data_IF_270285877607
#
_entry.id   IF_270285877607
#
_cell.length_a   1.000
_cell.length_b   1.000
_cell.length_c   1.000
_cell.angle_alpha   90.00
_cell.angle_beta   90.00
_cell.angle_gamma   90.00
#
_symmetry.space_group_name_H-M   'P 1'
#
loop_
_entity.id
_entity.type
_entity.pdbx_description
1 polymer ?
#
# COMPACT_ATOMS: atom_id res chain seq x y z
N UNK A 1 13.41 2.13 -15.89
CA UNK A 1 11.88 2.16 -15.62
C UNK A 1 12.09 0.78 -15.24
N UNK A 2 11.24 0.03 -14.32
CA UNK A 2 10.95 -0.87 -13.67
C UNK A 2 10.43 -2.04 -14.52
N UNK A 3 11.15 -3.66 -14.73
CA UNK A 3 10.57 -4.39 -15.47
C UNK A 3 9.56 -4.62 -14.86
N UNK A 4 8.44 -5.13 -15.28
CA UNK A 4 7.24 -5.64 -14.59
C UNK A 4 7.04 -7.79 -15.24
N UNK A 5 7.83 -7.73 -16.22
CA UNK A 5 7.29 -8.80 -17.07
C UNK A 5 7.54 -10.07 -16.71
N UNK A 6 8.41 -10.26 -15.23
CA UNK A 6 8.30 -11.50 -14.60
C UNK A 6 8.16 -11.22 -13.39
N UNK A 7 7.60 -10.60 -12.87
CA UNK A 7 6.97 -10.12 -11.47
C UNK A 7 5.42 -11.10 -11.49
N UNK A 8 5.74 -11.53 -9.79
CA UNK A 8 4.49 -12.64 -10.00
C UNK A 8 3.75 -12.07 -8.52
N UNK A 9 2.87 -12.17 -8.21
CA UNK A 9 1.88 -12.54 -6.83
C UNK A 9 1.26 -13.73 -6.33
N UNK A 10 2.03 -14.43 -5.87
CA UNK A 10 2.02 -15.68 -5.23
C UNK A 10 1.82 -15.95 -3.45
N UNK A 11 0.72 -16.96 -3.17
CA UNK A 11 0.97 -17.50 -1.67
C UNK A 11 1.99 -16.74 -0.87
N UNK A 12 2.84 -16.57 -1.35
CA UNK A 12 4.33 -16.44 -0.43
C UNK A 12 4.36 -14.92 0.10
N UNK A 13 3.51 -14.15 -0.92
CA UNK A 13 3.69 -12.44 -0.50
C UNK A 13 2.43 -12.51 0.45
N UNK A 14 1.18 -12.99 0.27
CA UNK A 14 0.35 -13.00 0.93
C UNK A 14 0.06 -13.59 2.40
N UNK A 15 1.60 -14.22 2.51
CA UNK A 15 1.33 -14.96 3.86
C UNK A 15 2.51 -14.02 4.61
N UNK A 16 3.56 -13.44 3.79
CA UNK A 16 4.53 -12.17 3.86
C UNK A 16 3.72 -10.98 4.76
N UNK A 17 2.98 -10.73 4.03
CA UNK A 17 1.31 -9.20 4.32
C UNK A 17 0.81 -9.75 5.49
N UNK A 18 0.37 -11.18 5.82
CA UNK A 18 -0.25 -11.70 7.01
C UNK A 18 0.60 -11.00 8.38
N UNK A 19 1.94 -11.79 8.14
CA UNK A 19 3.10 -11.52 9.23
C UNK A 19 3.32 -10.11 9.78
N UNK A 20 3.44 -9.13 8.45
CA UNK A 20 3.64 -7.90 8.32
C UNK A 20 2.10 -7.59 9.47
N UNK A 21 1.35 -7.65 8.73
CA UNK A 21 -0.13 -6.73 9.54
C UNK A 21 -0.36 -7.62 11.11
N UNK A 22 0.26 -8.91 11.12
CA UNK A 22 -0.26 -9.81 12.73
C UNK A 22 0.48 -9.54 13.97
N UNK A 23 1.74 -8.28 13.40
CA UNK A 23 2.75 -7.60 14.79
C UNK A 23 3.14 -8.91 15.63
N UNK A 24 3.75 -9.81 15.24
CA UNK A 24 4.69 -10.39 16.26
C UNK A 24 6.10 -10.19 15.87
N UNK A 25 6.25 -8.95 17.13
CA UNK A 25 7.63 -8.54 17.34
C UNK A 25 8.61 -9.41 17.96
N UNK A 26 8.53 -10.82 17.73
CA UNK A 26 9.35 -11.58 18.36
C UNK A 26 9.68 -12.86 17.62
N UNK A 27 9.31 -12.41 15.96
CA UNK A 27 9.76 -13.42 14.76
C UNK A 27 10.51 -13.19 14.21
N UNK A 28 11.81 -13.64 14.62
CA UNK A 28 13.18 -13.05 14.16
C UNK A 28 13.79 -13.39 12.59
N UNK A 29 12.31 -14.28 12.21
CA UNK A 29 12.31 -14.03 9.98
C UNK A 29 12.29 -13.31 9.77
N UNK A 30 11.99 -12.15 10.05
CA UNK A 30 11.31 -10.72 10.03
C UNK A 30 12.47 -10.07 8.68
N UNK A 31 12.58 -10.53 7.01
CA UNK A 31 12.78 -10.33 5.90
C UNK A 31 14.09 -11.45 6.16
N UNK A 32 14.05 -12.81 5.30
CA UNK A 32 15.09 -13.44 4.33
C UNK A 32 13.93 -12.94 3.55
N UNK A 33 14.29 -11.80 2.70
CA UNK A 33 14.18 -11.24 1.10
C UNK A 33 14.75 -11.87 0.51
N UNK A 34 14.05 -13.24 -0.33
CA UNK A 34 14.81 -13.40 -1.61
C UNK A 34 15.93 -12.19 -2.38
N UNK A 35 16.92 -12.19 -2.24
CA UNK A 35 17.66 -11.11 -2.98
C UNK A 35 17.42 -10.73 -4.40
N UNK A 36 16.19 -11.55 -4.69
CA UNK A 36 15.67 -11.11 -5.96
C UNK A 36 14.77 -10.13 -6.45
N UNK A 37 15.23 -8.66 -7.12
CA UNK A 37 14.87 -7.67 -7.23
C UNK A 37 13.20 -8.03 -7.87
N UNK A 38 13.08 -8.72 -8.18
CA UNK A 38 10.78 -9.08 -8.69
C UNK A 38 10.27 -9.44 -7.51
N UNK A 39 11.08 -10.17 -6.73
CA UNK A 39 10.37 -10.27 -5.06
C UNK A 39 10.42 -9.06 -3.97
N UNK A 40 11.25 -8.51 -4.24
CA UNK A 40 11.14 -7.20 -3.90
C UNK A 40 9.99 -6.29 -4.14
N UNK A 41 9.96 -6.43 -5.32
CA UNK A 41 8.84 -5.09 -6.19
C UNK A 41 7.32 -5.75 -6.06
N UNK A 42 7.32 -7.61 -6.04
CA UNK A 42 6.17 -7.98 -5.62
C UNK A 42 5.49 -7.81 -3.88
N UNK A 43 6.98 -8.07 -3.21
CA UNK A 43 6.38 -7.64 -1.97
C UNK A 43 6.05 -5.96 -1.47
N UNK A 44 6.27 -5.38 -1.88
CA UNK A 44 6.19 -3.63 -2.26
C UNK A 44 4.60 -3.69 -2.53
N UNK A 45 4.33 -4.02 -3.70
CA UNK A 45 3.29 -3.83 -4.52
C UNK A 45 1.97 -4.76 -3.65
N UNK A 46 2.46 -5.66 -2.54
CA UNK A 46 1.71 -6.18 -1.53
C UNK A 46 1.10 -5.77 -0.80
N UNK A 47 2.18 -5.13 -0.14
CA UNK A 47 1.95 -3.84 0.59
C UNK A 47 1.38 -2.79 0.61
N UNK A 48 1.86 -2.11 -0.99
CA UNK A 48 0.92 -0.79 -1.36
C UNK A 48 -0.71 -1.91 -1.96
N UNK A 49 -1.05 -2.59 -2.01
CA UNK A 49 -2.43 -3.04 -2.54
C UNK A 49 -3.10 -3.25 -1.39
N UNK A 50 -2.27 -3.98 -0.24
CA UNK A 50 -3.36 -3.79 0.88
C UNK A 50 -3.51 -2.49 1.53
N UNK A 51 -2.52 -1.30 1.58
CA UNK A 51 -2.86 0.07 1.46
C UNK A 51 -4.30 0.47 1.15
N UNK A 52 -4.23 0.23 -0.21
CA UNK A 52 -5.39 0.59 -1.21
C UNK A 52 -6.58 0.27 -0.94
N UNK A 53 -6.59 -1.09 -0.42
CA UNK A 53 -7.92 -2.26 -0.15
C UNK A 53 -8.50 -0.98 1.14
N UNK A 54 -7.22 -1.26 2.38
CA UNK A 54 -8.00 -0.53 3.61
C UNK A 54 -8.66 0.49 3.39
N UNK A 55 -8.10 1.43 2.56
CA UNK A 55 -8.56 3.16 1.87
C UNK A 55 -9.56 3.18 1.49
N UNK A 56 -9.91 1.91 0.37
CA UNK A 56 -10.65 2.02 -0.36
C UNK A 56 -12.30 1.52 0.83
N UNK A 57 -12.02 0.33 1.35
CA UNK A 57 -12.72 0.08 2.23
C UNK A 57 -13.42 1.11 3.38
N UNK A 58 -12.55 2.07 3.94
CA UNK A 58 -12.43 2.95 4.58
C UNK A 58 -13.43 4.33 4.39
N UNK A 59 -12.86 4.76 2.90
CA UNK A 59 -13.37 5.84 2.61
C UNK A 59 -14.65 5.79 1.15
N UNK A 60 -14.50 4.74 0.55
CA UNK A 60 -16.01 4.49 -0.81
C UNK A 60 -16.55 4.36 0.18
N UNK A 61 -18.13 4.68 -0.97
CA UNK A 61 -17.59 5.11 -2.41
C UNK A 61 -17.80 6.61 -2.30
N UNK A 62 -18.01 7.17 -0.92
CA UNK A 62 -18.40 8.77 -0.77
C UNK A 62 -17.74 9.56 -0.09
N UNK A 63 -16.19 9.19 -0.14
CA UNK A 63 -14.96 10.36 0.68
C UNK A 63 -15.53 11.79 0.33
N UNK A 64 -14.71 12.64 1.25
CA UNK A 64 -14.92 13.77 1.32
C UNK A 64 -13.26 14.28 1.19
N UNK A 65 -12.78 14.98 0.72
CA UNK A 65 -11.50 15.95 1.13
C UNK A 65 -11.59 16.50 2.67
N UNK A 66 -12.43 16.54 2.97
CA UNK A 66 -12.16 17.62 4.28
C UNK A 66 -12.18 15.89 5.55
N UNK A 67 -12.96 14.64 5.03
CA UNK A 67 -12.82 13.49 5.85
C UNK A 67 -11.46 12.81 5.65
N UNK A 68 -10.70 12.98 4.35
CA UNK A 68 -9.16 12.95 4.61
C UNK A 68 -8.30 13.34 5.54
N UNK A 69 -8.29 14.53 5.35
CA UNK A 69 -7.61 16.04 5.82
C UNK A 69 -8.10 15.25 7.15
N UNK A 70 -8.63 15.06 7.96
CA UNK A 70 -9.15 14.61 9.48
C UNK A 70 -8.70 13.93 10.15
N UNK A 71 -9.00 12.82 8.90
CA UNK A 71 -8.19 11.36 9.20
C UNK A 71 -6.35 11.44 9.41
N UNK A 72 -6.04 11.91 8.34
CA UNK A 72 -4.45 12.06 8.05
C UNK A 72 -4.46 13.44 9.47
N UNK A 73 -4.58 14.28 9.80
CA UNK A 73 -4.65 15.06 10.96
C UNK A 73 -4.70 14.12 12.50
N UNK A 74 -5.64 12.84 12.41
CA UNK A 74 -5.71 12.54 13.49
C UNK A 74 -4.67 11.24 13.95
N UNK A 75 -4.44 10.98 12.53
CA UNK A 75 -3.55 9.93 12.55
C UNK A 75 -1.64 10.44 13.13
N UNK A 76 -1.53 11.73 12.85
CA UNK A 76 -0.51 12.32 13.26
C UNK A 76 -0.52 12.64 14.27
N UNK A 77 -1.51 12.88 15.31
CA UNK A 77 -1.38 13.09 16.65
C UNK A 77 -1.83 11.37 17.44
N UNK A 78 -2.39 10.55 17.14
CA UNK A 78 -1.72 9.52 17.12
C UNK A 78 -0.08 8.51 17.62
N UNK A 79 0.10 8.63 16.33
CA UNK A 79 1.49 8.39 16.43
C UNK A 79 2.20 9.61 17.00
N UNK A 80 2.21 10.83 16.91
CA UNK A 80 3.39 11.67 17.79
C UNK A 80 2.59 11.37 19.59
N UNK A 81 2.10 10.79 19.77
CA UNK A 81 2.00 10.11 21.32
C UNK A 81 2.70 9.44 21.66
N UNK A 82 3.38 8.35 20.51
CA UNK A 82 3.93 7.11 20.50
C UNK A 82 5.41 7.47 20.36
N UNK A 83 5.92 8.71 20.08
CA UNK A 83 7.23 9.22 20.02
C UNK A 83 7.65 8.18 18.51
N UNK A 84 6.78 7.75 17.51
CA UNK A 84 6.88 6.95 16.44
C UNK A 84 6.86 8.25 15.44
N UNK A 85 7.97 7.49 14.07
CA UNK A 85 8.34 8.33 13.20
C UNK A 85 7.07 9.59 12.65
N UNK A 86 7.58 10.81 12.15
CA UNK A 86 6.52 11.92 12.09
C UNK A 86 6.59 11.46 10.77
N UNK A 87 5.15 11.34 10.29
CA UNK A 87 4.57 11.30 9.12
C UNK A 87 4.21 12.68 8.50
N UNK A 88 4.66 12.64 6.85
CA UNK A 88 4.44 13.50 6.02
C UNK A 88 3.02 13.88 6.08
N UNK A 89 2.16 15.04 6.49
CA UNK A 89 0.60 14.75 6.21
C UNK A 89 0.26 14.74 4.24
N UNK A 90 1.29 15.76 3.66
CA UNK A 90 0.49 15.78 2.05
C UNK A 90 1.07 14.75 1.43
N UNK A 91 1.77 13.78 2.01
CA UNK A 91 2.18 12.08 1.48
C UNK A 91 0.98 11.25 1.89
N UNK A 92 0.99 11.36 3.00
CA UNK A 92 -0.32 10.35 3.32
C UNK A 92 -1.63 10.81 2.59
N UNK A 93 -2.48 11.89 2.56
CA UNK A 93 -2.88 12.42 1.67
C UNK A 93 -2.93 12.58 0.44
N UNK A 94 -1.85 12.92 -0.02
CA UNK A 94 -1.81 12.31 -1.52
C UNK A 94 -1.62 10.85 -1.66
N UNK A 95 -1.48 9.97 -1.24
CA UNK A 95 -1.76 8.49 -1.49
C UNK A 95 -3.01 8.12 -1.25
N UNK A 96 -3.73 8.76 -0.34
CA UNK A 96 -5.16 8.52 0.01
C UNK A 96 -5.95 8.25 -0.90
N UNK A 97 -5.37 10.12 -1.05
CA UNK A 97 -6.68 11.00 -2.42
C UNK A 97 -5.88 10.35 -3.80
N UNK A 98 -4.61 9.60 -4.14
CA UNK A 98 -4.94 8.91 -5.44
C UNK A 98 -5.44 7.77 -5.78
N UNK A 99 -5.57 6.55 -4.65
CA UNK A 99 -5.96 5.35 -4.75
C UNK A 99 -7.93 5.51 -4.27
N UNK A 100 -8.64 7.06 -4.19
CA UNK A 100 -9.59 6.99 -4.42
C UNK A 100 -9.81 7.93 -5.62
N UNK A 101 -8.86 7.98 -6.29
CA UNK A 101 -9.07 8.81 -7.73
C UNK A 101 -9.35 9.97 -7.89
N UNK A 102 -9.30 11.04 -6.81
CA UNK A 102 -9.62 12.39 -6.76
C UNK A 102 -9.06 12.95 -8.13
N UNK A 103 -10.23 13.59 -8.81
CA UNK A 103 -9.92 14.13 -10.30
C UNK A 103 -9.02 15.79 -9.89
N UNK A 104 -9.24 16.11 -8.35
CA UNK A 104 -8.74 17.14 -8.18
C UNK A 104 -7.24 17.34 -7.67
N UNK A 105 -6.88 16.59 -7.31
CA UNK A 105 -5.34 16.18 -6.98
C UNK A 105 -4.17 16.60 -7.67
N UNK A 106 -4.00 17.58 -7.78
CA UNK A 106 -2.33 18.10 -8.42
C UNK A 106 -1.24 17.80 -8.47
N UNK A 107 -0.84 17.37 -7.15
CA UNK A 107 0.03 16.85 -7.05
C UNK A 107 0.18 15.58 -7.33
N UNK A 108 1.65 14.76 -7.88
CA UNK A 108 1.82 13.81 -8.31
C UNK A 108 3.23 13.03 -7.29
N UNK A 109 3.07 11.69 -7.14
CA UNK A 109 4.01 10.68 -6.77
C UNK A 109 5.56 11.71 -7.02
N UNK A 110 6.41 11.65 -6.03
CA UNK A 110 6.52 11.12 -4.45
C UNK A 110 5.83 12.49 -3.57
N UNK A 111 5.01 13.04 -3.88
CA UNK A 111 4.35 14.29 -3.41
C UNK A 111 5.23 15.44 -2.81
N UNK A 112 6.47 15.77 -3.39
CA UNK A 112 7.13 16.37 -2.46
C UNK A 112 8.35 16.40 -1.04
N UNK A 113 8.20 14.98 -1.53
CA UNK A 113 8.78 13.96 -0.35
C UNK A 113 9.93 12.81 -0.64
N UNK A 114 10.64 12.22 -0.22
CA UNK A 114 10.87 11.12 -0.45
C UNK A 114 10.52 9.64 -0.92
N UNK A 115 11.11 8.59 -1.23
CA UNK A 115 10.16 7.30 -1.26
C UNK A 115 10.23 6.57 -0.06
N UNK A 116 11.01 6.92 0.86
CA UNK A 116 11.08 6.63 2.19
C UNK A 116 10.01 7.41 3.31
N UNK A 117 9.77 8.31 2.96
CA UNK A 117 8.77 9.13 3.66
C UNK A 117 7.34 8.71 2.80
N UNK A 118 7.10 8.30 1.95
CA UNK A 118 6.23 7.44 1.14
C UNK A 118 5.83 5.93 1.60
N UNK A 119 6.77 4.92 2.07
CA UNK A 119 6.46 4.09 2.38
C UNK A 119 6.05 4.05 3.71
N UNK A 120 6.96 4.98 4.26
CA UNK A 120 6.64 5.25 6.15
C UNK A 120 4.80 5.60 6.14
N UNK A 121 4.58 6.67 5.36
CA UNK A 121 3.25 7.38 5.40
C UNK A 121 2.38 6.26 4.94
N UNK A 122 2.59 5.36 3.98
CA UNK A 122 1.74 4.09 3.73
C UNK A 122 1.44 2.76 4.42
N UNK A 123 2.50 2.80 4.93
CA UNK A 123 2.63 1.88 6.08
C UNK A 123 2.09 1.77 7.14
N UNK A 124 1.95 3.27 7.98
CA UNK A 124 1.47 4.06 8.93
C UNK A 124 -0.15 4.07 8.61
N UNK A 125 -0.71 4.32 7.75
CA UNK A 125 -1.87 4.36 7.01
C UNK A 125 -2.81 3.09 7.18
N UNK A 126 -1.92 1.91 6.49
CA UNK A 126 -1.99 0.76 6.37
C UNK A 126 -2.20 -0.06 7.90
N UNK A 127 -1.27 0.18 8.65
CA UNK A 127 -1.72 -0.47 9.98
C UNK A 127 -2.37 0.01 11.29
N UNK A 128 -2.80 1.32 10.66
CA UNK A 128 -4.08 2.42 11.34
C UNK A 128 -5.43 1.66 11.28
N UNK A 129 -5.26 1.55 10.31
CA UNK A 129 -6.74 1.10 9.20
C UNK A 129 -6.98 -0.18 9.72
N UNK A 130 -5.59 -1.44 9.03
CA UNK A 130 -5.92 -2.79 9.74
C UNK A 130 -6.35 -2.62 11.36
N UNK A 131 -5.81 -2.38 12.11
CA UNK A 131 -5.93 -2.65 13.43
C UNK A 131 -7.11 -1.71 14.18
N UNK A 132 -7.64 -0.77 13.26
CA UNK A 132 -8.84 -0.33 13.48
C UNK A 132 -10.04 -0.92 13.25
N UNK A 133 -9.60 -1.73 12.09
CA UNK A 133 -10.95 -2.73 11.25
C UNK A 133 -10.99 -3.85 12.47
N UNK A 134 -10.22 -4.38 13.53
CA UNK A 134 -10.11 -5.12 14.28
C UNK A 134 -10.19 -6.94 13.64
N UNK A 135 -9.88 -6.57 12.18
CA UNK A 135 -10.26 -8.11 11.69
C UNK A 135 -9.62 -8.84 11.71
N UNK A 136 -10.17 -10.19 11.70
CA UNK A 136 -9.85 -11.71 12.51
C UNK A 136 -10.74 -12.64 11.08
N UNK A 137 -9.39 -14.08 11.31
CA UNK A 137 -10.12 -15.01 10.92
C UNK A 137 -10.42 -14.81 9.65
N UNK A 138 -11.67 -15.27 9.05
CA UNK A 138 -12.23 -15.30 7.88
C UNK A 138 -12.13 -13.31 7.24
N UNK A 139 -12.19 -12.72 8.14
CA UNK A 139 -12.27 -11.21 7.54
C UNK A 139 -10.92 -10.87 7.08
N UNK A 140 -10.05 -11.38 8.17
CA UNK A 140 -8.63 -11.17 7.50
C UNK A 140 -8.09 -12.05 6.14
N UNK A 141 -8.41 -13.40 5.94
CA UNK A 141 -8.65 -14.03 4.91
C UNK A 141 -9.33 -13.37 3.73
N UNK A 142 -10.44 -12.68 3.92
CA UNK A 142 -10.82 -11.86 2.70
C UNK A 142 -10.14 -10.46 1.97
N UNK A 143 -9.61 -9.84 3.45
CA UNK A 143 -8.93 -8.62 3.72
C UNK A 143 -7.52 -8.98 2.51
N UNK A 144 -7.07 -10.26 3.01
CA UNK A 144 -5.44 -10.80 2.13
C UNK A 144 -6.08 -10.92 0.83
N UNK A 145 -7.41 -11.56 0.52
CA UNK A 145 -7.43 -12.07 -0.50
C UNK A 145 -7.68 -10.91 -1.53
N UNK A 146 -8.30 -9.83 -1.48
CA UNK A 146 -8.82 -8.43 -2.20
C UNK A 146 -7.64 -7.89 -2.51
N UNK A 147 -6.58 -7.85 -1.39
CA UNK A 147 -5.44 -7.19 -1.38
C UNK A 147 -4.20 -8.13 -3.08
N UNK A 148 -4.36 -9.48 -2.66
CA UNK A 148 -3.71 -9.91 -3.56
C UNK A 148 -4.76 -9.54 -5.00
N UNK A 149 -5.73 -9.96 -5.27
CA UNK A 149 -6.72 -9.68 -6.45
C UNK A 149 -6.21 -7.97 -6.76
N UNK A 150 -6.16 -6.97 -5.90
CA UNK A 150 -5.74 -5.75 -6.22
C UNK A 150 -4.41 -5.65 -7.17
N UNK A 151 -3.30 -6.27 -6.06
CA UNK A 151 -2.39 -6.46 -6.75
C UNK A 151 -1.88 -6.65 -8.12
N UNK A 152 -2.53 -8.23 -8.37
CA UNK A 152 -2.57 -8.71 -9.86
C UNK A 152 -3.19 -8.24 -11.08
N UNK A 153 -4.25 -7.47 -10.34
CA UNK A 153 -4.77 -6.54 -11.03
C UNK A 153 -4.20 -5.41 -11.85
N UNK A 154 -3.55 -4.68 -11.34
CA UNK A 154 -2.71 -3.99 -11.07
C UNK A 154 -1.30 -4.24 -12.03
N UNK A 155 -0.89 -5.61 -11.75
CA UNK A 155 0.47 -5.72 -12.25
C UNK A 155 -0.14 -6.44 -13.75
N UNK A 156 -1.16 -6.74 -14.11
CA UNK A 156 -1.52 -7.16 -15.96
C UNK A 156 -1.25 -5.95 -16.66
N UNK A 157 -2.52 -4.63 -15.63
CA UNK A 157 -2.38 -3.19 -16.31
C UNK A 157 -0.70 -2.79 -17.05
N UNK A 158 0.37 -3.10 -16.16
CA UNK A 158 1.72 -2.79 -16.27
C UNK A 158 2.35 -3.65 -17.33
N UNK A 159 2.53 -4.81 -17.14
CA UNK A 159 2.52 -6.08 -17.93
C UNK A 159 2.03 -5.21 -19.08
N UNK A 160 0.66 -5.18 -19.28
CA UNK A 160 0.15 -5.00 -20.93
C UNK A 160 0.31 -3.37 -21.79
N UNK A 161 0.97 -2.88 -20.68
CA UNK A 161 1.30 -1.35 -20.87
C UNK A 161 2.82 -2.10 -22.08
N UNK A 162 3.86 -2.26 -20.80
CA UNK A 162 5.13 -2.81 -21.46
C UNK A 162 5.26 -3.76 -22.92
N UNK A 163 4.09 -4.84 -23.06
CA UNK A 163 4.38 -5.02 -23.98
C UNK A 163 3.47 -4.73 -24.92
N UNK A 164 3.13 -3.77 -25.33
CA UNK A 164 2.42 -2.48 -26.32
C UNK A 164 3.74 -1.88 -26.60
N UNK A 165 3.98 -1.35 -25.66
CA UNK A 165 5.51 -0.03 -25.84
C UNK A 165 6.74 -0.79 -26.79
N UNK A 166 6.64 -2.12 -26.17
CA UNK A 166 8.33 -2.73 -27.08
C UNK A 166 7.62 -3.39 -28.52
N UNK A 167 6.23 -3.65 -28.36
CA UNK A 167 5.62 -3.67 -29.55
C UNK A 167 5.67 -2.73 -30.84
N UNK A 168 5.64 -1.50 -29.90
CA UNK A 168 5.62 -0.45 -31.13
C UNK A 168 7.27 0.20 -31.48
N UNK A 169 8.12 -0.21 -30.58
CA UNK A 169 9.53 -0.15 -31.01
C UNK A 169 10.41 -1.02 -31.43
N UNK A 170 9.73 -1.87 -32.13
CA UNK A 170 10.38 -2.61 -33.17
C UNK A 170 9.87 -2.46 -34.28
#
# INVERSE_FOLDING_TARGET
MTDFSDIEVGDEHIELLRRFLSDDPNDPSTFDVSTAESNAIAHNLMAYSAFAVAVLRKFSPNFTIPEVIRYVTDLRKAILRENALQINPRVAEGMIRAVLEDQTLKDREPYGADNEAMVNAGFAVLLELFHGAELKGPELDEFLRESADYARRWLAVQQARQAREEASAG
#
